data_IF_765497065959
#
_entry.id   IF_765497065959
#
_cell.length_a   1.000
_cell.length_b   1.000
_cell.length_c   1.000
_cell.angle_alpha   90.00
_cell.angle_beta   90.00
_cell.angle_gamma   90.00
#
_symmetry.space_group_name_H-M   'P 1'
#
loop_
_entity.id
_entity.type
_entity.pdbx_description
1 polymer ?
#
# COMPACT_ATOMS: atom_id res chain seq x y z
N UNK A 1 1.75 14.84 1.75
CA UNK A 1 3.03 14.57 2.09
C UNK A 1 3.22 13.34 2.13
N UNK A 2 2.03 12.18 2.67
CA UNK A 2 3.32 10.81 3.00
C UNK A 2 2.80 10.40 1.49
N UNK A 3 1.64 10.59 0.88
CA UNK A 3 1.53 9.90 -0.75
C UNK A 3 2.86 10.33 -1.23
N UNK A 4 3.48 11.23 -1.09
CA UNK A 4 5.28 11.90 -1.85
C UNK A 4 6.23 10.68 -1.73
N UNK A 5 6.25 10.45 -0.24
CA UNK A 5 7.11 9.69 -0.22
C UNK A 5 6.98 8.31 -0.94
N UNK A 6 5.65 7.60 -0.68
CA UNK A 6 5.24 6.47 -1.48
C UNK A 6 5.73 6.54 -3.40
N UNK A 7 5.40 7.45 -3.59
CA UNK A 7 5.29 8.03 -5.06
C UNK A 7 7.01 8.30 -5.23
N UNK A 8 7.68 8.52 -4.59
CA UNK A 8 9.18 8.61 -4.72
C UNK A 8 9.70 7.35 -4.65
N UNK A 9 9.19 6.38 -3.63
CA UNK A 9 9.71 4.70 -3.56
C UNK A 9 9.25 4.50 -5.43
N UNK A 10 7.89 4.72 -5.60
CA UNK A 10 7.61 3.96 -6.73
C UNK A 10 8.49 4.40 -7.74
N UNK A 11 8.72 5.57 -8.16
CA UNK A 11 9.68 5.96 -8.62
C UNK A 11 10.88 5.34 -8.81
N UNK A 12 11.58 5.13 -7.72
CA UNK A 12 12.91 4.62 -7.22
C UNK A 12 13.23 2.99 -7.31
N UNK A 13 12.12 2.41 -7.28
CA UNK A 13 12.29 1.19 -7.59
C UNK A 13 10.70 0.24 -7.48
N UNK A 14 9.78 0.94 -7.66
CA UNK A 14 8.54 0.24 -8.40
C UNK A 14 7.71 -0.25 -7.58
N UNK A 15 6.70 -0.90 -7.58
CA UNK A 15 5.46 -1.15 -6.56
C UNK A 15 5.99 -2.11 -5.32
N UNK A 16 7.10 -2.74 -5.56
CA UNK A 16 8.06 -3.75 -4.35
C UNK A 16 8.69 -2.75 -3.22
N UNK A 17 9.21 -1.37 -3.89
CA UNK A 17 9.81 -0.58 -3.21
C UNK A 17 8.40 0.22 -2.03
N UNK A 18 7.20 0.35 -2.64
CA UNK A 18 6.71 0.78 -1.60
C UNK A 18 5.79 -0.24 -1.04
N UNK A 19 5.90 -1.49 -1.32
CA UNK A 19 6.12 -2.92 -0.52
C UNK A 19 6.51 -3.20 0.61
N UNK A 20 7.60 -2.80 0.22
CA UNK A 20 9.06 -2.98 1.52
C UNK A 20 9.01 -1.74 1.94
N UNK A 21 8.95 -0.53 1.40
CA UNK A 21 8.60 0.49 2.69
C UNK A 21 7.23 0.90 3.61
N UNK A 22 6.35 0.25 3.43
CA UNK A 22 4.86 -0.24 4.18
C UNK A 22 5.10 -0.96 5.44
N UNK A 23 5.96 -2.12 5.08
CA UNK A 23 6.22 -3.33 5.60
C UNK A 23 7.10 -2.77 6.96
N UNK A 24 8.51 -2.03 6.50
CA UNK A 24 9.44 -2.01 7.34
C UNK A 24 9.00 -0.06 8.31
N UNK A 25 8.00 0.49 7.25
CA UNK A 25 7.15 1.76 8.69
C UNK A 25 5.83 0.77 9.21
N UNK A 26 5.28 0.05 9.12
CA UNK A 26 4.34 -0.32 9.66
C UNK A 26 4.21 -1.99 10.18
N UNK A 27 5.50 -2.37 11.33
CA UNK A 27 5.17 -3.65 11.64
C UNK A 27 4.26 -4.23 12.12
N UNK A 28 3.22 -3.20 13.01
CA UNK A 28 1.91 -4.01 13.18
C UNK A 28 1.22 -3.85 11.67
N UNK A 29 0.23 -5.17 11.83
CA UNK A 29 -0.49 -5.51 10.66
C UNK A 29 -1.80 -4.44 10.93
N UNK A 30 -2.23 -4.34 11.62
CA UNK A 30 -3.62 -2.89 11.69
C UNK A 30 -3.25 -2.11 11.10
N UNK A 31 -2.50 -1.39 12.00
CA UNK A 31 -1.50 -0.09 10.80
C UNK A 31 -1.19 -0.21 9.69
N UNK A 32 -0.71 -1.06 9.51
CA UNK A 32 -0.35 -1.23 8.13
C UNK A 32 -1.17 -1.74 7.01
N UNK A 33 -2.57 -2.30 7.09
CA UNK A 33 -3.75 -2.40 6.77
C UNK A 33 -4.48 -1.01 6.77
N UNK A 34 -4.41 -0.16 7.60
CA UNK A 34 -4.71 1.23 7.69
C UNK A 34 -4.00 2.29 6.97
N UNK A 35 -2.87 1.82 6.83
CA UNK A 35 -2.28 2.86 6.00
C UNK A 35 -2.34 2.67 4.24
N UNK A 36 -2.47 1.41 3.98
CA UNK A 36 -2.75 0.83 2.31
C UNK A 36 -3.80 1.01 2.03
N UNK A 37 -4.83 1.35 3.02
CA UNK A 37 -6.41 1.65 3.36
C UNK A 37 -6.09 3.52 2.17
N UNK A 38 -5.79 3.76 3.47
CA UNK A 38 -5.56 5.16 2.54
C UNK A 38 -5.03 5.48 1.38
N UNK A 39 -3.67 4.50 1.27
CA UNK A 39 -3.39 4.36 -0.34
C UNK A 39 -4.38 4.62 -1.57
N UNK A 40 -5.02 3.30 -0.80
CA UNK A 40 -6.27 2.74 -2.09
C UNK A 40 -7.22 4.24 -1.75
N UNK A 41 -7.74 5.23 -0.87
CA UNK A 41 -8.40 5.89 -0.81
C UNK A 41 -8.19 6.99 -1.32
N UNK A 42 -6.82 7.19 -1.46
CA UNK A 42 -6.43 8.43 -2.51
C UNK A 42 -6.93 8.22 -4.20
N UNK A 43 -7.31 7.25 -4.70
CA UNK A 43 -7.37 6.60 -5.83
C UNK A 43 -6.80 6.54 -6.92
N UNK A 44 -5.00 6.56 -6.69
CA UNK A 44 -3.99 6.98 -7.07
C UNK A 44 -3.46 5.33 -7.26
N UNK A 45 -3.69 4.17 -6.21
CA UNK A 45 -2.88 3.36 -6.46
C UNK A 45 -3.75 2.12 -6.60
N UNK A 46 -3.47 0.90 -6.79
CA UNK A 46 -4.25 -0.35 -7.19
C UNK A 46 -3.86 -1.23 -5.73
N UNK A 47 -4.01 -1.36 -4.80
CA UNK A 47 -4.39 -3.15 -4.05
C UNK A 47 -4.68 -4.00 -3.66
N UNK A 48 -4.23 -5.08 -3.84
CA UNK A 48 -4.61 -6.10 -3.87
C UNK A 48 -4.67 -6.73 -2.08
N UNK A 49 -6.12 -6.83 -1.95
CA UNK A 49 -6.40 -7.28 -0.26
C UNK A 49 -6.23 -8.79 -0.43
N UNK A 50 -5.61 -8.95 0.54
CA UNK A 50 -5.60 -10.57 1.41
C UNK A 50 -6.67 -10.41 2.54
N UNK A 51 -7.80 -11.78 2.61
CA UNK A 51 -8.41 -11.51 3.64
C UNK A 51 -7.89 -12.90 3.97
N UNK A 52 -8.16 -13.13 5.45
CA UNK A 52 -7.58 -13.84 6.58
C UNK A 52 -9.12 -14.39 6.87
N UNK A 53 -8.64 -15.61 6.16
CA UNK A 53 -9.90 -16.86 6.69
C UNK A 53 -9.82 -17.43 7.46
N UNK A 54 -9.45 -17.31 8.74
CA UNK A 54 -10.22 -17.33 10.23
C UNK A 54 -11.09 -16.23 10.82
N UNK A 55 -10.91 -15.09 10.16
CA UNK A 55 -11.63 -13.64 10.59
C UNK A 55 -12.55 -13.20 9.62
N UNK A 56 -12.13 -13.13 8.17
CA UNK A 56 -13.02 -13.05 7.18
C UNK A 56 -12.77 -11.35 6.80
N UNK A 57 -11.78 -11.49 7.58
CA UNK A 57 -11.13 -9.46 8.06
C UNK A 57 -9.63 -9.30 6.74
N UNK A 58 -9.62 -8.39 5.98
CA UNK A 58 -8.23 -7.45 5.40
C UNK A 58 -7.19 -7.42 6.27
N UNK A 59 -6.25 -8.77 6.33
CA UNK A 59 -5.04 -8.46 7.30
C UNK A 59 -3.93 -7.95 6.29
N UNK A 60 -3.60 -8.26 4.68
CA UNK A 60 -2.11 -7.93 4.34
C UNK A 60 -3.06 -7.05 2.99
N UNK A 61 -2.36 -6.02 2.80
CA UNK A 61 -2.68 -5.56 1.63
C UNK A 61 -1.51 -5.11 0.94
N UNK A 62 -1.49 -4.84 -0.71
CA UNK A 62 -0.66 -5.37 -1.73
C UNK A 62 -0.58 -4.56 -2.36
N UNK A 63 0.65 -3.17 -2.67
CA UNK A 63 0.16 -2.44 -3.67
C UNK A 63 0.39 -3.05 -5.13
N UNK A 64 -0.40 -2.95 -5.91
CA UNK A 64 0.01 -3.96 -7.22
C UNK A 64 0.27 -2.83 -8.26
N UNK A 65 -0.11 -1.73 -8.36
CA UNK A 65 0.13 -0.43 -9.40
C UNK A 65 -0.15 0.92 -9.15
N UNK A 66 0.42 1.57 -9.33
CA UNK A 66 0.03 3.35 -9.77
C UNK A 66 -0.22 3.90 -10.61
N UNK A 67 -1.78 4.32 -10.55
CA UNK A 67 -2.39 4.76 -11.13
C UNK A 67 -2.04 6.37 -11.26
N UNK A 68 -2.12 6.85 -10.64
CA UNK A 68 -1.49 8.36 -10.30
C UNK A 68 -1.28 9.12 -11.72
N UNK A 69 0.02 8.18 -12.27
CA UNK A 69 0.84 8.99 -13.72
C UNK A 69 -0.12 9.25 -14.60
N UNK A 70 -1.91 8.81 -14.67
CA UNK A 70 -2.92 8.90 -15.42
C UNK A 70 -3.27 9.89 -15.73
N UNK A 71 -2.93 11.62 -16.04
CA UNK A 71 -2.87 12.93 -15.56
C UNK A 71 -3.02 13.63 -16.92
#
# INVERSE_FOLDING_TARGET
MAEDVYVQAYRSGGVESVNAMLKKQFPNEESRVHATEQLEESGQWKILWHRSSRTGKRDLGVVMEYLGDDA
#
